data_IF_773131426641
#
_entry.id   IF_773131426641
#
_cell.length_a   1.000
_cell.length_b   1.000
_cell.length_c   1.000
_cell.angle_alpha   90.00
_cell.angle_beta   90.00
_cell.angle_gamma   90.00
#
_symmetry.space_group_name_H-M   'P 1'
#
loop_
_entity.id
_entity.type
_entity.pdbx_description
1 polymer ?
#
# COMPACT_ATOMS: atom_id res chain seq x y z
N UNK A 1 20.60 -3.71 11.90
CA UNK A 1 20.31 -3.91 10.66
C UNK A 1 19.84 -2.44 10.37
N UNK A 2 19.96 -1.55 10.12
CA UNK A 2 19.92 -0.25 9.46
C UNK A 2 18.68 -0.58 8.66
N UNK A 3 17.25 -0.84 8.50
CA UNK A 3 16.59 -0.48 7.47
C UNK A 3 16.39 0.53 6.56
N UNK A 4 17.05 0.15 5.54
CA UNK A 4 17.51 1.52 4.56
C UNK A 4 16.17 2.13 3.80
N UNK A 5 14.95 1.36 4.28
CA UNK A 5 13.99 2.09 4.08
C UNK A 5 13.01 1.73 5.47
N UNK A 6 12.03 2.02 5.78
CA UNK A 6 11.08 2.31 6.47
C UNK A 6 10.15 2.12 6.06
N UNK A 7 8.52 1.19 5.96
CA UNK A 7 7.79 1.07 5.59
C UNK A 7 6.70 2.23 5.33
N UNK A 8 6.56 3.13 6.05
CA UNK A 8 6.29 4.26 6.07
C UNK A 8 6.66 5.13 5.05
N UNK A 9 8.18 4.97 5.01
CA UNK A 9 8.88 6.04 4.05
C UNK A 9 8.58 4.98 2.73
N UNK A 10 8.37 4.20 2.60
CA UNK A 10 8.12 3.06 1.28
C UNK A 10 6.73 3.40 0.81
N UNK A 11 5.75 3.88 1.81
CA UNK A 11 4.44 4.17 1.17
C UNK A 11 4.68 5.47 0.92
N UNK A 12 5.24 6.55 1.17
CA UNK A 12 4.91 7.54 0.87
C UNK A 12 5.87 7.57 -0.79
N UNK A 13 6.79 6.86 -0.54
CA UNK A 13 7.13 7.10 -1.98
C UNK A 13 6.30 6.27 -3.06
N UNK A 14 5.28 5.23 -3.08
CA UNK A 14 4.41 4.57 -3.78
C UNK A 14 3.93 5.69 -3.90
N UNK A 15 3.51 6.07 -3.03
CA UNK A 15 2.00 7.47 -3.15
C UNK A 15 2.60 8.52 -4.04
N UNK A 16 4.13 8.89 -4.45
CA UNK A 16 4.65 9.79 -4.88
C UNK A 16 4.30 9.65 -6.71
N UNK A 17 4.74 8.38 -6.34
CA UNK A 17 5.39 7.94 -8.05
C UNK A 17 3.76 7.23 -8.51
N UNK A 18 2.42 7.01 -7.62
CA UNK A 18 1.50 7.03 -8.09
C UNK A 18 0.86 8.11 -8.75
N UNK A 19 1.17 9.34 -8.27
CA UNK A 19 0.87 10.36 -8.18
C UNK A 19 1.08 11.24 -9.53
N UNK A 20 2.49 10.75 -9.79
CA UNK A 20 3.01 11.32 -10.74
C UNK A 20 3.18 10.18 -12.44
N UNK A 21 2.54 8.98 -12.16
CA UNK A 21 2.17 8.24 -13.19
C UNK A 21 0.64 8.80 -13.31
N UNK A 22 -0.08 9.31 -12.67
CA UNK A 22 -1.84 10.11 -12.45
C UNK A 22 -1.22 11.26 -13.50
N UNK A 23 -0.61 11.81 -13.14
CA UNK A 23 0.04 13.29 -13.82
C UNK A 23 0.37 12.83 -15.31
N UNK A 24 0.88 11.48 -16.00
CA UNK A 24 1.56 11.36 -16.78
C UNK A 24 0.37 11.08 -17.50
N UNK A 25 -0.72 10.18 -17.33
CA UNK A 25 -1.77 9.52 -17.91
C UNK A 25 -2.66 10.74 -18.53
N UNK A 26 -2.71 12.12 -17.27
CA UNK A 26 -3.71 13.37 -17.93
C UNK A 26 -2.72 13.92 -19.06
N UNK A 27 -1.66 13.94 -18.70
CA UNK A 27 -0.43 14.49 -19.96
C UNK A 27 -0.70 13.45 -21.25
N UNK A 28 -1.03 12.04 -21.14
CA UNK A 28 -1.38 11.82 -22.62
C UNK A 28 -2.60 12.04 -22.96
N UNK A 29 -3.68 11.94 -22.13
CA UNK A 29 -4.90 12.36 -22.65
C UNK A 29 -5.29 13.71 -22.97
N UNK A 30 -4.15 14.94 -22.55
CA UNK A 30 -4.46 16.01 -22.96
C UNK A 30 -3.22 16.47 -24.44
N UNK A 31 -2.95 14.63 -25.08
CA UNK A 31 -1.96 15.43 -25.79
C UNK A 31 -0.79 16.31 -25.92
N UNK A 32 -0.13 15.93 -24.62
CA UNK A 32 1.31 16.56 -24.72
C UNK A 32 2.62 15.77 -24.40
N UNK A 33 1.74 13.99 -24.76
CA UNK A 33 2.68 12.78 -24.92
C UNK A 33 2.19 12.07 -26.23
N UNK A 34 2.75 11.33 -26.64
CA UNK A 34 2.78 10.69 -28.25
C UNK A 34 2.26 9.39 -27.43
N UNK A 35 1.22 9.01 -28.41
CA UNK A 35 0.16 7.64 -27.67
C UNK A 35 0.96 6.22 -28.26
N UNK A 36 2.19 6.55 -28.79
CA UNK A 36 2.92 5.69 -29.57
C UNK A 36 4.39 4.97 -28.07
N UNK A 37 4.29 6.04 -26.85
CA UNK A 37 5.24 5.39 -26.07
C UNK A 37 3.96 4.69 -24.87
N UNK A 38 2.96 4.66 -24.84
CA UNK A 38 2.29 3.73 -24.39
C UNK A 38 1.52 2.48 -24.72
N UNK A 39 1.33 1.95 -23.60
CA UNK A 39 0.68 0.65 -24.32
C UNK A 39 0.97 0.25 -25.30
N UNK A 40 2.74 -0.13 -25.34
CA UNK A 40 3.35 -0.72 -26.84
C UNK A 40 3.13 -0.46 -27.40
N UNK A 41 3.11 0.91 -27.69
CA UNK A 41 2.38 1.91 -28.95
C UNK A 41 1.19 0.97 -29.49
N UNK A 42 0.58 0.07 -29.34
CA UNK A 42 -0.88 -0.56 -29.79
C UNK A 42 -1.66 -0.31 -29.51
N UNK A 43 -1.96 0.92 -29.08
CA UNK A 43 -3.23 1.93 -29.05
C UNK A 43 -3.77 3.08 -29.89
N UNK A 44 -3.41 2.73 -31.38
CA UNK A 44 -3.73 3.28 -32.19
C UNK A 44 -4.75 4.33 -32.48
N UNK A 45 -5.85 3.37 -32.24
CA UNK A 45 -7.64 4.37 -32.05
C UNK A 45 -7.86 5.06 -30.85
N UNK A 46 -7.42 6.29 -31.11
CA UNK A 46 -8.03 7.67 -30.47
C UNK A 46 -9.27 7.14 -29.20
N UNK A 47 -10.25 6.26 -29.56
CA UNK A 47 -11.61 5.71 -28.51
C UNK A 47 -10.71 4.77 -27.59
N UNK A 48 -10.53 3.60 -28.43
CA UNK A 48 -9.31 2.99 -27.66
C UNK A 48 -8.09 3.20 -26.18
N UNK A 49 -7.61 4.34 -26.68
CA UNK A 49 -6.60 4.76 -25.91
C UNK A 49 -7.12 5.99 -24.89
N UNK A 50 -8.59 6.37 -24.91
CA UNK A 50 -9.15 7.24 -23.91
C UNK A 50 -9.29 6.49 -23.15
N UNK A 51 -10.08 5.33 -23.23
CA UNK A 51 -10.42 4.16 -22.30
C UNK A 51 -9.39 3.54 -21.45
N UNK A 52 -8.31 2.97 -22.40
CA UNK A 52 -6.95 2.58 -21.78
C UNK A 52 -6.46 3.68 -20.52
N UNK A 53 -6.53 4.75 -21.19
CA UNK A 53 -6.15 6.08 -20.30
C UNK A 53 -7.37 6.46 -19.11
N UNK A 54 -8.39 6.43 -19.21
CA UNK A 54 -9.67 6.25 -18.67
C UNK A 54 -9.59 5.08 -17.13
N UNK A 55 -9.16 3.96 -17.30
CA UNK A 55 -8.81 2.49 -16.88
C UNK A 55 -7.34 2.76 -16.04
N UNK A 56 -6.45 3.50 -16.49
CA UNK A 56 -5.31 3.58 -15.87
C UNK A 56 -5.43 4.52 -14.54
N UNK A 57 -5.69 5.37 -15.04
CA UNK A 57 -6.15 6.63 -14.29
C UNK A 57 -7.12 6.53 -13.10
N UNK A 58 -7.93 5.39 -13.21
CA UNK A 58 -9.38 5.39 -11.88
C UNK A 58 -8.19 4.57 -11.38
N UNK A 59 -7.71 3.12 -11.76
CA UNK A 59 -6.75 2.07 -10.81
C UNK A 59 -5.99 3.34 -10.35
N UNK A 60 -4.67 3.66 -10.44
CA UNK A 60 -4.34 4.24 -9.58
C UNK A 60 -4.40 5.48 -9.11
N UNK A 61 -5.76 5.92 -9.01
CA UNK A 61 -6.81 6.53 -8.04
C UNK A 61 -6.89 5.89 -6.64
N UNK A 62 -7.41 4.37 -6.79
CA UNK A 62 -7.89 3.48 -6.64
C UNK A 62 -6.56 2.86 -5.39
N UNK A 63 -5.64 3.27 -6.03
CA UNK A 63 -4.06 2.45 -5.37
C UNK A 63 -3.53 3.57 -4.37
N UNK A 64 -3.69 5.31 -4.82
CA UNK A 64 -3.36 6.36 -4.09
C UNK A 64 -4.46 5.80 -2.92
N UNK A 65 -5.84 5.87 -2.84
CA UNK A 65 -6.72 5.60 -1.45
C UNK A 65 -6.22 4.30 -0.90
N UNK A 66 -5.72 3.37 -0.87
CA UNK A 66 -5.00 2.21 -0.48
C UNK A 66 -4.07 2.52 0.18
N UNK A 67 -3.27 3.61 -0.19
CA UNK A 67 -1.61 3.30 0.25
C UNK A 67 -2.27 5.13 1.06
N UNK A 68 -3.12 5.81 1.13
CA UNK A 68 -3.23 6.84 2.04
C UNK A 68 -3.90 6.15 3.38
N UNK A 69 -4.69 4.68 2.94
CA UNK A 69 -5.82 4.45 3.84
C UNK A 69 -4.47 3.52 5.15
N UNK A 70 -3.32 2.90 4.50
CA UNK A 70 -2.09 2.66 5.05
C UNK A 70 -1.26 2.99 6.05
N UNK A 71 -1.37 4.87 5.18
CA UNK A 71 -0.65 5.97 6.17
C UNK A 71 -1.50 6.59 7.22
N UNK A 72 -2.76 6.01 7.44
CA UNK A 72 -3.45 6.82 7.91
C UNK A 72 -4.06 8.13 8.14
N UNK A 73 -3.45 8.10 6.52
CA UNK A 73 -3.83 9.82 6.45
C UNK A 73 -5.39 10.16 5.58
N UNK A 74 -6.10 9.05 5.81
CA UNK A 74 -7.47 9.22 5.52
C UNK A 74 -7.92 9.32 7.12
N UNK A 75 -9.81 10.20 7.21
CA UNK A 75 -10.35 10.25 8.73
C UNK A 75 -11.08 8.95 8.76
N UNK A 76 -10.73 7.94 8.00
CA UNK A 76 -11.31 6.72 8.69
C UNK A 76 -10.28 5.68 8.64
N UNK A 77 -10.47 4.61 9.44
CA UNK A 77 -9.32 3.75 9.75
C UNK A 77 -9.57 2.43 8.92
N UNK A 78 -8.32 1.45 8.14
CA UNK A 78 -8.78 0.40 7.65
C UNK A 78 -8.33 -0.03 7.97
N UNK A 79 -8.49 -1.65 8.13
CA UNK A 79 -8.15 -3.13 9.13
C UNK A 79 -7.10 -3.37 8.21
N UNK A 80 -5.84 -4.00 8.63
CA UNK A 80 -4.80 -4.37 8.58
C UNK A 80 -5.50 -5.61 7.63
N UNK A 81 -6.76 -6.43 7.58
CA UNK A 81 -7.31 -7.71 7.34
C UNK A 81 -7.71 -6.96 5.85
N UNK A 82 -7.97 -5.73 5.30
CA UNK A 82 -8.39 -4.81 4.09
C UNK A 82 -6.93 -4.79 3.40
N UNK A 83 -6.56 -3.66 3.85
CA UNK A 83 -4.87 -3.51 3.35
C UNK A 83 -3.84 -4.28 2.98
N UNK A 84 -3.55 -5.50 3.72
CA UNK A 84 -2.64 -6.04 3.23
C UNK A 84 -2.54 -7.00 1.61
N UNK A 85 -4.49 -7.71 1.78
CA UNK A 85 -4.16 -8.50 0.45
C UNK A 85 -4.40 -6.88 -0.29
N UNK A 86 -5.01 -5.59 -0.40
CA UNK A 86 -4.77 -4.83 -1.28
C UNK A 86 -3.30 -4.50 -1.85
N UNK A 87 -2.68 -4.61 -0.98
CA UNK A 87 -1.02 -4.27 -0.97
C UNK A 87 -0.36 -5.40 -2.07
N UNK A 88 -0.78 -6.70 -1.90
CA UNK A 88 -0.65 -8.08 -2.73
C UNK A 88 -0.92 -7.73 -3.81
N UNK A 89 -2.15 -7.27 -3.97
CA UNK A 89 -3.20 -7.16 -5.44
C UNK A 89 -1.69 -6.17 -6.34
N UNK A 90 -1.88 -4.94 -5.78
CA UNK A 90 -0.35 -4.21 -6.43
C UNK A 90 1.17 -5.05 -6.47
N UNK A 91 1.18 -5.52 -5.24
CA UNK A 91 2.80 -6.26 -5.81
C UNK A 91 2.51 -7.19 -7.03
N UNK A 92 1.30 -8.16 -7.26
CA UNK A 92 1.03 -8.82 -8.57
C UNK A 92 0.84 -7.77 -9.46
N UNK A 93 -0.25 -6.74 -9.68
CA UNK A 93 -0.45 -5.64 -10.78
C UNK A 93 1.34 -5.04 -10.99
N UNK A 94 1.66 -4.47 -10.64
CA UNK A 94 2.87 -3.88 -10.43
C UNK A 94 3.97 -4.86 -11.27
N UNK A 95 4.11 -6.44 -10.99
CA UNK A 95 5.33 -6.94 -11.04
C UNK A 95 4.79 -7.83 -12.32
N UNK A 96 3.59 -7.58 -12.91
CA UNK A 96 3.14 -7.96 -14.24
C UNK A 96 2.95 -6.87 -15.17
N UNK A 97 3.22 -5.73 -14.84
CA UNK A 97 3.16 -4.17 -15.66
C UNK A 97 4.75 -4.23 -16.19
N UNK A 98 5.80 -4.68 -14.81
CA UNK A 98 7.47 -4.57 -15.28
C UNK A 98 7.78 -5.61 -16.27
N UNK A 99 6.99 -7.22 -16.27
CA UNK A 99 7.39 -8.41 -17.45
C UNK A 99 6.31 -7.27 -18.59
N UNK A 100 5.29 -6.53 -18.87
CA UNK A 100 4.81 -6.13 -19.66
C UNK A 100 5.62 -5.06 -20.34
N UNK A 101 6.27 -4.15 -19.75
CA UNK A 101 7.40 -3.47 -20.15
C UNK A 101 8.71 -3.53 -20.83
N UNK A 102 9.22 -5.20 -19.96
CA UNK A 102 10.57 -5.93 -20.89
C UNK A 102 10.30 -6.36 -21.33
N UNK A 103 8.60 -6.86 -22.42
CA UNK A 103 8.93 -7.41 -23.41
C UNK A 103 7.95 -6.77 -24.28
N UNK A 104 7.76 -5.15 -23.93
CA UNK A 104 7.20 -4.33 -24.99
C UNK A 104 8.56 -4.19 -25.73
N UNK A 105 7.99 -3.42 -27.04
CA UNK A 105 8.83 -3.24 -28.34
C UNK A 105 9.53 -1.77 -28.25
N UNK A 106 8.76 -0.85 -27.33
CA UNK A 106 9.08 0.46 -27.39
C UNK A 106 10.10 0.77 -26.49
N UNK A 107 11.58 1.38 -26.44
CA UNK A 107 12.84 1.65 -25.97
C UNK A 107 12.03 2.83 -24.73
N UNK A 108 11.31 3.50 -25.07
CA UNK A 108 10.85 3.97 -23.63
C UNK A 108 10.01 3.16 -22.43
N UNK A 109 9.37 2.30 -22.95
CA UNK A 109 9.09 1.11 -21.67
C UNK A 109 9.92 0.91 -21.00
N UNK A 110 10.80 0.30 -22.01
CA UNK A 110 11.67 -0.85 -21.26
C UNK A 110 13.08 0.23 -20.51
N UNK A 111 12.79 1.19 -20.93
CA UNK A 111 14.12 2.08 -20.38
C UNK A 111 13.61 2.90 -19.27
N UNK A 112 12.47 3.40 -19.34
CA UNK A 112 11.80 4.35 -18.12
C UNK A 112 10.60 3.45 -17.27
N UNK A 113 9.54 2.74 -17.83
CA UNK A 113 8.61 2.17 -17.55
C UNK A 113 9.02 1.29 -16.70
N UNK A 114 9.74 0.35 -17.19
CA UNK A 114 9.90 -0.79 -16.20
C UNK A 114 10.68 -0.26 -14.63
N UNK A 115 12.14 0.20 -14.93
CA UNK A 115 12.02 0.65 -13.57
C UNK A 115 11.53 1.06 -12.45
N UNK A 116 10.48 1.77 -13.24
CA UNK A 116 9.40 2.55 -12.17
C UNK A 116 8.33 1.98 -11.99
N UNK A 117 7.97 0.56 -12.62
CA UNK A 117 7.62 -0.32 -11.93
C UNK A 117 8.06 -1.32 -11.60
N UNK A 118 8.92 -1.74 -11.37
CA UNK A 118 10.25 -2.52 -10.95
C UNK A 118 10.25 -2.11 -9.02
N UNK A 119 10.79 -0.43 -9.11
CA UNK A 119 10.57 -0.09 -7.70
C UNK A 119 9.29 -0.13 -6.77
N UNK A 120 8.15 0.30 -7.45
CA UNK A 120 7.02 -0.04 -7.27
C UNK A 120 6.48 -1.16 -6.59
N UNK A 121 6.99 -2.38 -7.63
CA UNK A 121 6.66 -3.87 -6.33
C UNK A 121 8.10 -4.02 -5.13
N UNK A 122 9.31 -3.62 -5.92
CA UNK A 122 9.66 -3.71 -4.31
C UNK A 122 9.15 -2.73 -3.39
N UNK A 123 8.42 -1.68 -3.34
CA UNK A 123 8.21 -0.86 -2.45
C UNK A 123 7.08 -1.56 -2.01
N UNK A 124 6.04 -2.25 -2.38
CA UNK A 124 4.92 -2.44 -2.21
C UNK A 124 4.97 -4.33 -1.14
N UNK A 125 6.40 -4.74 -2.03
CA UNK A 125 7.08 -5.86 -0.97
C UNK A 125 7.85 -5.74 0.26
N UNK A 126 8.01 -4.42 0.01
CA UNK A 126 9.09 -3.56 1.54
C UNK A 126 7.67 -3.31 2.43
N UNK A 127 6.40 -2.62 2.29
CA UNK A 127 5.88 -2.93 2.97
C UNK A 127 4.51 -3.63 3.43
N UNK A 128 4.50 -5.21 2.59
CA UNK A 128 3.85 -5.66 2.89
C UNK A 128 5.10 -6.72 4.20
N UNK A 129 6.12 -7.01 4.29
CA UNK A 129 7.40 -7.38 5.02
C UNK A 129 7.10 -6.67 6.44
N UNK A 130 7.19 -5.18 6.26
CA UNK A 130 7.50 -4.30 7.86
C UNK A 130 6.12 -3.66 8.06
N UNK A 131 5.17 -3.81 7.32
CA UNK A 131 3.94 -2.72 7.44
C UNK A 131 3.27 -3.27 8.56
N UNK A 132 2.92 -4.40 8.35
CA UNK A 132 2.33 -5.10 9.16
C UNK A 132 2.26 -6.22 10.10
N UNK A 133 3.47 -5.95 10.36
CA UNK A 133 4.23 -7.26 11.36
C UNK A 133 4.09 -6.71 13.12
N UNK A 134 3.86 -5.48 12.63
CA UNK A 134 3.78 -5.13 14.31
C UNK A 134 2.01 -5.20 15.09
N UNK A 135 1.68 -6.13 14.85
CA UNK A 135 0.43 -6.43 15.55
C UNK A 135 0.98 -7.39 16.88
N UNK A 136 2.32 -7.48 17.27
CA UNK A 136 2.28 -8.40 18.60
C UNK A 136 2.41 -7.87 19.70
N UNK A 137 2.65 -6.56 19.96
CA UNK A 137 3.33 -5.72 21.13
C UNK A 137 2.08 -5.03 21.97
N UNK A 138 0.77 -4.83 21.51
CA UNK A 138 -0.73 -4.30 22.16
C UNK A 138 -1.18 -4.88 22.67
N UNK A 139 -1.37 -6.34 22.10
CA UNK A 139 -2.32 -7.71 22.47
C UNK A 139 -1.83 -8.22 24.12
N UNK A 140 -0.11 -7.93 24.31
CA UNK A 140 0.61 -8.11 25.72
C UNK A 140 0.32 -7.42 26.35
N UNK A 141 0.78 -6.00 26.38
CA UNK A 141 0.36 -4.73 26.94
C UNK A 141 -1.25 -5.23 28.13
N UNK A 142 -2.49 -4.87 27.31
CA UNK A 142 -3.65 -5.05 27.45
C UNK A 142 -3.60 -6.56 28.57
N UNK A 143 -3.22 -7.21 28.24
CA UNK A 143 -3.44 -8.98 29.31
C UNK A 143 -2.57 -8.43 30.10
N UNK A 144 -1.40 -7.99 30.33
CA UNK A 144 -0.22 -7.51 31.64
C UNK A 144 -1.13 -6.72 32.42
N UNK A 145 -1.95 -5.60 31.98
CA UNK A 145 -2.55 -5.11 32.75
C UNK A 145 -3.86 -5.36 33.28
N UNK A 146 -4.67 -6.52 32.31
CA UNK A 146 -6.03 -7.01 32.86
C UNK A 146 -5.73 -8.04 34.14
N UNK A 147 -4.35 -8.88 34.11
CA UNK A 147 -3.76 -9.92 35.33
C UNK A 147 -3.06 -8.47 36.62
N UNK A 148 -2.83 -7.21 36.57
CA UNK A 148 -2.76 -6.71 37.60
C UNK A 148 -3.71 -6.17 37.86
N UNK A 149 -4.60 -5.63 37.47
CA UNK A 149 -6.05 -5.21 38.29
C UNK A 149 -7.15 -6.54 38.61
N UNK A 150 -6.94 -7.98 38.42
CA UNK A 150 -7.55 -9.07 39.07
C UNK A 150 -6.66 -9.05 40.25
N UNK A 151 -5.54 -9.46 40.22
CA UNK A 151 -4.23 -9.45 41.27
C UNK A 151 -4.97 -8.24 42.35
N UNK A 152 -4.99 -7.23 42.36
CA UNK A 152 -5.09 -6.01 42.87
C UNK A 152 -6.67 -5.98 43.78
N UNK A 153 -7.56 -6.98 42.58
CA UNK A 153 -8.71 -7.14 43.49
C UNK A 153 -9.26 -8.09 44.87
N UNK A 154 -8.27 -9.16 44.44
CA UNK A 154 -7.63 -10.16 45.52
C UNK A 154 -7.37 -9.89 46.79
N UNK A 155 -6.17 -8.70 46.88
CA UNK A 155 -6.60 -8.09 48.12
C UNK A 155 -6.83 -7.27 48.79
N UNK A 156 -7.87 -6.94 48.27
CA UNK A 156 -8.78 -6.06 48.42
C UNK A 156 -10.11 -6.51 49.55
N UNK A 157 -9.86 -8.18 49.56
CA UNK A 157 -10.84 -8.94 49.73
C UNK A 157 -10.99 -8.87 51.44
N UNK A 158 -11.60 -8.43 52.14
CA UNK A 158 -11.38 -8.09 53.91
C UNK A 158 -11.71 -9.38 54.62
N UNK A 159 -10.53 -9.71 55.50
CA UNK A 159 -10.84 -10.96 55.96
C UNK A 159 -11.91 -11.62 57.06
N UNK A 160 -12.50 -12.17 56.58
CA UNK A 160 -14.35 -12.58 57.16
C UNK A 160 -13.55 -13.34 58.25
N UNK A 161 -13.77 -12.24 59.35
CA UNK A 161 -13.47 -12.45 61.15
C UNK A 161 -14.80 -13.07 61.18
N UNK A 162 -14.65 -14.37 61.74
CA UNK A 162 -15.91 -14.94 62.13
C UNK A 162 -16.63 -14.05 63.26
N UNK A 163 -17.85 -14.00 63.26
CA UNK A 163 -18.79 -13.13 64.55
C UNK A 163 -18.71 -14.66 65.55
N UNK A 164 -18.11 -15.16 66.65
CA UNK A 164 -18.33 -15.62 67.84
C UNK A 164 -19.03 -15.01 68.60
N UNK A 165 -20.51 -15.66 69.46
CA UNK A 165 -21.17 -15.38 70.62
C UNK A 165 -22.54 -14.31 69.58
#
# INVERSE_FOLDING_TARGET
MNSLLSARRAAFAILLILILTIGFHIAVLAGGVPPEIVWGGRATDPQQLHRLEAVSIAVNVLLVVVVLGYTGSLGFRFSHRVLRPAFWAMLVLFSLNTVGNVLAETATETVVFTPVTALLALLCGRVLLGGFNNSRVKSQHSKTDAATHTAAKDLSRPERVPFDY
#
